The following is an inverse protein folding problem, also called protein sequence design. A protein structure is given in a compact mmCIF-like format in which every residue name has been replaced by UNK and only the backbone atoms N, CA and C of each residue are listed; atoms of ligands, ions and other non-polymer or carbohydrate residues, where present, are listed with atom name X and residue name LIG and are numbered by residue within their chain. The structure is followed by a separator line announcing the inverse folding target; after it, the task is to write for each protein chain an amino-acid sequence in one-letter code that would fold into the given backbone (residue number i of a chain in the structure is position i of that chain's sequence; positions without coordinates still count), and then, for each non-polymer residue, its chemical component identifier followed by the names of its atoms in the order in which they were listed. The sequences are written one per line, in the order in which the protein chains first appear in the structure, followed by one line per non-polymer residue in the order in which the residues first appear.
data_IF_713093303464
#
_entry.id   IF_713093303464
#
_cell.length_a   1.000
_cell.length_b   1.000
_cell.length_c   1.000
_cell.angle_alpha   90.00
_cell.angle_beta   90.00
_cell.angle_gamma   90.00
#
_symmetry.space_group_name_H-M   'P 1'
#
loop_
_entity.id
_entity.type
_entity.pdbx_description
1 polymer ?
#
# COMPACT_ATOMS: atom_id res chain seq x y z
N UNK A 1 49.89 22.10 -1.80
CA UNK A 1 48.86 20.94 -1.08
C UNK A 1 47.50 21.74 -1.22
N UNK A 2 46.53 21.18 -2.07
CA UNK A 2 45.06 22.21 -2.50
C UNK A 2 44.27 21.05 -1.35
N UNK A 3 43.63 21.50 -0.67
CA UNK A 3 42.57 21.04 0.24
C UNK A 3 41.50 20.80 -0.53
N UNK A 4 41.20 19.72 -0.64
CA UNK A 4 40.18 19.31 -1.30
C UNK A 4 39.01 19.20 -0.29
N UNK A 5 38.40 20.54 -0.45
CA UNK A 5 37.16 20.56 0.52
C UNK A 5 36.20 19.29 0.01
N UNK A 6 36.09 18.40 0.86
CA UNK A 6 34.66 17.78 1.15
C UNK A 6 33.39 18.45 0.69
N UNK A 7 32.95 18.05 -0.58
CA UNK A 7 31.57 18.35 -0.84
C UNK A 7 30.87 17.54 0.13
N UNK A 8 30.38 18.21 0.86
CA UNK A 8 28.85 17.56 1.88
C UNK A 8 27.87 17.88 1.44
N UNK A 9 27.69 16.60 0.52
CA UNK A 9 26.00 16.41 -0.49
C UNK A 9 25.21 16.57 1.31
N UNK A 10 24.37 17.44 0.70
CA UNK A 10 23.63 18.13 1.75
C UNK A 10 22.24 17.02 2.08
N UNK A 11 21.94 16.45 3.14
CA UNK A 11 21.12 15.43 3.04
C UNK A 11 19.58 15.74 2.18
N UNK A 12 19.35 16.87 2.22
CA UNK A 12 18.33 17.32 1.65
C UNK A 12 17.82 17.34 -0.24
N UNK A 13 19.40 17.60 -0.82
CA UNK A 13 20.06 17.57 -2.06
C UNK A 13 19.30 16.03 -2.55
N UNK A 14 19.85 15.06 -1.73
CA UNK A 14 19.86 13.97 -2.13
C UNK A 14 18.44 13.51 -2.27
N UNK A 15 17.40 13.71 -1.33
CA UNK A 15 16.22 13.62 -1.33
C UNK A 15 14.96 14.00 -2.48
N UNK A 16 15.46 15.33 -2.94
CA UNK A 16 15.06 16.05 -4.49
C UNK A 16 15.43 14.96 -5.80
N UNK A 17 16.81 14.73 -5.23
CA UNK A 17 17.20 13.90 -6.68
C UNK A 17 16.87 12.79 -6.80
N UNK A 18 16.39 11.70 -5.57
CA UNK A 18 16.58 10.30 -5.66
C UNK A 18 15.08 9.91 -5.18
N UNK A 19 14.69 10.76 -4.34
CA UNK A 19 12.81 10.86 -3.39
C UNK A 19 12.00 9.82 -4.40
N UNK A 20 11.69 10.75 -5.70
CA UNK A 20 10.55 10.04 -6.31
C UNK A 20 10.95 8.90 -7.40
N UNK A 21 12.11 8.42 -7.55
CA UNK A 21 12.47 7.11 -7.90
C UNK A 21 12.36 6.22 -6.74
N UNK A 22 13.12 6.52 -5.58
CA UNK A 22 13.15 5.59 -4.21
C UNK A 22 11.33 5.21 -3.97
N UNK A 23 10.54 6.65 -3.84
CA UNK A 23 8.98 6.00 -3.89
C UNK A 23 8.34 5.09 -5.02
N UNK A 24 9.20 5.33 -6.26
CA UNK A 24 8.03 4.77 -7.32
C UNK A 24 8.70 3.42 -7.25
N UNK A 25 9.65 2.88 -6.98
CA UNK A 25 10.48 1.51 -6.45
C UNK A 25 9.54 0.85 -5.36
N UNK A 26 9.47 1.01 -4.20
CA UNK A 26 9.09 0.96 -3.25
C UNK A 26 7.22 1.09 -3.99
N UNK A 27 6.73 1.75 -4.46
CA UNK A 27 5.35 1.40 -4.58
C UNK A 27 4.86 0.33 -5.60
N UNK A 28 5.51 0.37 -6.68
CA UNK A 28 5.84 -0.16 -7.56
C UNK A 28 6.41 -2.45 -6.89
N UNK A 29 7.17 -2.70 -5.79
CA UNK A 29 7.17 -3.19 -4.88
C UNK A 29 5.87 -3.83 -4.47
N UNK A 30 4.82 -2.85 -3.74
CA UNK A 30 3.76 -3.29 -3.00
C UNK A 30 2.86 -3.20 -4.32
N UNK A 31 2.67 -2.95 -5.67
CA UNK A 31 1.78 -2.96 -6.51
C UNK A 31 1.92 -4.69 -7.06
N UNK A 32 2.98 -4.93 -7.15
CA UNK A 32 3.11 -6.11 -7.63
C UNK A 32 2.84 -6.96 -6.80
N UNK A 33 3.20 -6.91 -5.87
CA UNK A 33 2.86 -7.49 -4.45
C UNK A 33 1.24 -7.74 -4.20
N UNK A 34 0.44 -6.81 -4.28
CA UNK A 34 -0.99 -6.98 -4.14
C UNK A 34 -1.84 -7.88 -5.59
N UNK A 35 -1.29 -7.37 -6.49
CA UNK A 35 -1.70 -7.96 -7.75
C UNK A 35 -1.53 -9.42 -7.43
N UNK A 36 -0.24 -10.29 -6.72
CA UNK A 36 -0.07 -11.61 -7.01
C UNK A 36 -0.23 -11.88 -5.08
N UNK A 37 -0.45 -11.09 -4.38
CA UNK A 37 -0.66 -11.71 -3.30
C UNK A 37 -1.70 -13.37 -2.82
N UNK A 38 -0.91 -14.00 -2.38
CA UNK A 38 -1.67 -15.41 -2.65
C UNK A 38 -2.63 -15.66 -2.05
N UNK A 39 -3.35 -14.77 -0.92
CA UNK A 39 -4.65 -14.96 -0.92
C UNK A 39 -5.71 -14.36 -1.19
N UNK A 40 -5.56 -13.09 -1.58
CA UNK A 40 -6.08 -12.12 -2.10
C UNK A 40 -5.82 -11.28 -3.73
N UNK A 41 -4.74 -11.61 -4.43
CA UNK A 41 -3.97 -11.65 -5.63
C UNK A 41 -5.40 -11.84 -6.36
N UNK A 42 -4.37 -11.82 -7.69
CA UNK A 42 -4.99 -11.87 -9.37
C UNK A 42 -5.90 -13.65 -9.12
N UNK A 43 -5.11 -14.27 -8.78
CA UNK A 43 -5.99 -15.79 -8.99
C UNK A 43 -6.88 -16.31 -8.27
N UNK A 44 -6.79 -15.22 -6.86
CA UNK A 44 -8.20 -15.51 -6.10
C UNK A 44 -8.72 -14.96 -6.65
N UNK A 45 -9.17 -13.30 -6.70
CA UNK A 45 -9.85 -12.50 -7.77
C UNK A 45 -10.82 -13.38 -8.73
N UNK A 46 -9.72 -14.02 -10.40
CA UNK A 46 -10.17 -14.21 -10.59
C UNK A 46 -10.78 -15.39 -10.56
N UNK A 47 -10.66 -16.56 -9.61
CA UNK A 47 -11.46 -17.94 -9.55
C UNK A 47 -12.74 -17.32 -8.68
N UNK A 48 -12.75 -16.23 -8.28
CA UNK A 48 -13.98 -15.93 -7.23
C UNK A 48 -14.93 -15.30 -8.12
N UNK A 49 -14.57 -14.28 -9.43
CA UNK A 49 -15.36 -13.93 -10.34
C UNK A 49 -16.05 -14.78 -10.94
N UNK A 50 -14.78 -16.25 -11.71
CA UNK A 50 -15.53 -17.31 -12.10
C UNK A 50 -16.58 -18.28 -11.53
N UNK A 51 -16.32 -18.21 -10.30
CA UNK A 51 -17.41 -19.10 -9.84
C UNK A 51 -18.74 -18.18 -9.48
N UNK A 52 -18.02 -17.21 -8.84
CA UNK A 52 -19.73 -16.26 -8.76
C UNK A 52 -19.36 -14.97 -8.29
N UNK A 53 -19.43 -13.72 -9.13
CA UNK A 53 -19.02 -12.27 -9.03
C UNK A 53 -19.49 -11.80 -7.36
N UNK A 54 -21.09 -12.76 -6.91
CA UNK A 54 -21.27 -12.33 -5.78
C UNK A 54 -20.40 -12.39 -4.29
N UNK A 55 -19.39 -13.16 -4.81
CA UNK A 55 -18.77 -13.54 -3.66
C UNK A 55 -17.55 -11.99 -3.21
N UNK A 56 -17.34 -11.41 -4.10
CA UNK A 56 -16.86 -10.00 -4.00
C UNK A 56 -17.72 -9.37 -3.26
N UNK A 57 -19.20 -9.43 -2.99
CA UNK A 57 -19.95 -8.31 -2.38
C UNK A 57 -19.81 -8.99 -0.63
N UNK A 58 -19.26 -10.11 -0.71
CA UNK A 58 -18.77 -11.24 0.84
C UNK A 58 -17.84 -10.64 1.17
N UNK A 59 -16.33 -10.76 0.19
CA UNK A 59 -15.20 -10.57 0.68
C UNK A 59 -14.35 -9.25 -0.71
N UNK A 60 -14.72 -8.08 -0.32
CA UNK A 60 -14.06 -6.96 -1.35
C UNK A 60 -12.76 -6.95 -1.24
N UNK A 61 -11.68 -7.64 -0.80
CA UNK A 61 -11.12 -7.65 -0.45
C UNK A 61 -9.94 -8.09 -2.12
N UNK A 62 -10.21 -8.92 -2.65
CA UNK A 62 -9.37 -9.53 -3.48
C UNK A 62 -9.69 -8.32 -4.86
N UNK A 63 -11.06 -7.94 -5.25
CA UNK A 63 -11.37 -6.59 -6.15
C UNK A 63 -10.58 -5.49 -5.54
N UNK A 64 -10.54 -5.21 -4.49
CA UNK A 64 -9.60 -4.03 -3.86
C UNK A 64 -8.04 -4.37 -4.47
N UNK A 65 -7.63 -5.20 -3.90
CA UNK A 65 -6.02 -5.83 -4.23
C UNK A 65 -5.27 -5.54 -5.34
N UNK A 66 -6.30 -6.34 -6.24
CA UNK A 66 -6.37 -6.39 -8.04
C UNK A 66 -6.12 -4.94 -8.64
N UNK A 67 -7.12 -4.36 -7.95
CA UNK A 67 -8.07 -2.86 -8.98
C UNK A 67 -6.61 -1.88 -8.32
N UNK A 68 -6.67 -1.80 -6.91
CA UNK A 68 -5.30 -0.83 -6.52
C UNK A 68 -3.90 -1.24 -7.00
N UNK A 69 -3.23 -2.75 -6.86
CA UNK A 69 -2.37 -2.54 -7.44
C UNK A 69 -1.95 -2.69 -8.74
N UNK A 70 -2.87 -2.68 -9.84
CA UNK A 70 -2.56 -2.53 -10.94
C UNK A 70 -2.84 -1.01 -11.30
N UNK A 71 -3.63 -0.30 -10.75
CA UNK A 71 -3.47 1.05 -10.35
C UNK A 71 -2.50 2.28 -10.04
N UNK A 72 -1.90 1.15 -8.84
CA UNK A 72 -0.61 1.73 -8.59
C UNK A 72 0.33 1.73 -9.46
N UNK A 73 0.86 0.44 -10.48
CA UNK A 73 1.69 0.00 -11.38
C UNK A 73 1.37 1.09 -12.15
N UNK A 74 0.16 1.03 -13.01
CA UNK A 74 -0.22 2.19 -13.80
C UNK A 74 0.22 3.56 -13.37
N UNK A 75 -0.16 3.88 -12.43
CA UNK A 75 0.28 5.43 -11.77
C UNK A 75 1.66 5.72 -11.70
N UNK A 76 2.88 4.76 -11.53
CA UNK A 76 4.10 5.17 -11.28
C UNK A 76 4.44 5.24 -12.60
N UNK A 77 3.73 4.27 -13.65
CA UNK A 77 4.31 4.19 -14.91
C UNK A 77 3.78 5.85 -15.23
N UNK A 78 2.91 6.11 -15.40
CA UNK A 78 2.54 7.24 -16.12
C UNK A 78 3.10 9.04 -15.29
N UNK A 79 3.32 8.31 -14.13
CA UNK A 79 3.57 9.59 -12.91
C UNK A 79 5.72 9.99 -13.32
N UNK A 80 5.97 8.75 -14.03
CA UNK A 80 7.26 8.86 -14.23
C UNK A 80 7.78 10.28 -15.55
N UNK A 81 6.96 10.45 -16.29
CA UNK A 81 8.00 11.33 -17.93
C UNK A 81 6.03 12.58 -17.46
N UNK A 82 5.66 12.38 -16.23
CA UNK A 82 4.07 13.59 -15.69
C UNK A 82 5.17 14.88 -16.13
N UNK A 83 4.49 15.84 -16.95
CA UNK A 83 5.25 17.16 -16.30
C UNK A 83 4.91 17.94 -15.17
N UNK A 84 3.50 17.41 -14.33
CA UNK A 84 3.04 17.74 -12.83
C UNK A 84 3.06 16.17 -12.45
N UNK A 85 3.68 15.93 -11.34
CA UNK A 85 3.85 14.57 -11.20
C UNK A 85 2.79 14.84 -9.51
N UNK A 86 2.17 15.77 -9.11
CA UNK A 86 1.94 16.33 -7.52
C UNK A 86 0.32 15.44 -7.76
N UNK A 87 -0.83 15.29 -8.63
CA UNK A 87 -1.94 14.26 -8.99
C UNK A 87 -1.26 12.83 -8.81
N UNK A 88 -0.41 12.29 -9.23
CA UNK A 88 0.28 11.05 -8.78
C UNK A 88 0.45 10.48 -7.61
N UNK A 89 1.39 12.05 -6.81
CA UNK A 89 1.51 11.69 -5.00
C UNK A 89 0.25 11.69 -4.29
N UNK A 90 -0.82 12.38 -4.77
CA UNK A 90 -1.77 12.58 -4.57
C UNK A 90 -2.88 10.95 -4.18
N UNK A 91 -2.83 10.27 -5.45
CA UNK A 91 -3.56 9.51 -5.83
C UNK A 91 -3.20 7.82 -5.02
N UNK A 92 -1.59 8.20 -5.01
CA UNK A 92 -0.58 7.01 -4.81
C UNK A 92 -1.02 7.05 -3.11
N UNK A 93 -1.29 8.34 -2.53
CA UNK A 93 -1.09 8.88 -0.86
C UNK A 93 -2.58 7.84 -0.45
N UNK A 94 -3.25 8.57 -1.49
CA UNK A 94 -4.85 7.58 -1.09
C UNK A 94 -4.84 6.06 -0.85
N UNK A 95 -4.14 5.37 -1.82
CA UNK A 95 -3.91 4.19 -2.30
C UNK A 95 -3.59 3.77 -1.05
N UNK A 96 -2.42 4.53 -0.42
CA UNK A 96 -1.22 3.52 0.33
C UNK A 96 -2.01 3.50 1.88
N UNK A 97 -2.97 5.08 1.92
CA UNK A 97 -3.80 5.25 3.10
C UNK A 97 -4.17 3.99 3.21
N UNK A 98 -5.36 3.71 2.27
CA UNK A 98 -6.52 2.84 2.17
C UNK A 98 -5.92 1.63 2.28
N UNK A 99 -4.83 0.78 2.08
CA UNK A 99 -3.59 -0.26 2.32
C UNK A 99 -3.99 -0.43 4.25
N UNK A 100 -3.66 0.61 4.96
CA UNK A 100 -3.10 0.58 6.12
C UNK A 100 -4.40 0.80 6.81
N UNK A 101 -5.16 1.91 6.18
CA UNK A 101 -6.61 1.83 6.87
C UNK A 101 -7.39 0.64 7.08
N UNK A 102 -7.20 0.14 5.57
CA UNK A 102 -8.14 -1.40 5.64
C UNK A 102 -7.52 -2.63 6.37
N UNK A 103 -5.99 -2.49 6.41
CA UNK A 103 -5.91 -3.27 7.13
C UNK A 103 -6.24 -3.60 8.73
N UNK A 104 -6.06 -2.02 9.26
CA UNK A 104 -6.74 -1.66 10.74
C UNK A 104 -8.11 -2.26 10.80
N UNK A 105 -8.54 -1.50 9.93
CA UNK A 105 -10.67 -1.73 9.93
C UNK A 105 -10.84 -3.10 9.50
N UNK A 106 -10.60 -4.05 8.81
CA UNK A 106 -10.65 -5.49 8.71
C UNK A 106 -10.34 -6.38 10.12
N UNK A 107 -9.30 -5.96 10.23
CA UNK A 107 -8.80 -7.06 11.79
C UNK A 107 -9.44 -6.47 12.82
N UNK A 108 -9.45 -5.38 13.46
CA UNK A 108 -9.97 -4.26 14.49
C UNK A 108 -11.58 -4.91 14.48
N UNK A 109 -12.66 -5.10 13.18
CA UNK A 109 -13.70 -5.93 13.17
C UNK A 109 -13.93 -6.91 13.47
N UNK A 110 -12.85 -7.75 13.35
CA UNK A 110 -12.92 -9.25 13.07
C UNK A 110 -13.46 -9.55 11.79
N UNK A 111 -12.37 -9.11 10.63
CA UNK A 111 -12.43 -9.59 9.87
C UNK A 111 -13.64 -9.03 8.68
N UNK A 112 -13.57 -8.01 8.52
CA UNK A 112 -14.83 -7.40 8.11
C UNK A 112 -16.48 -7.36 8.40
N UNK A 113 -16.50 -7.17 10.06
CA UNK A 113 -17.98 -6.75 10.85
C UNK A 113 -18.52 -5.39 10.80
N UNK A 114 -17.87 -4.72 10.05
CA UNK A 114 -18.85 -3.54 9.65
C UNK A 114 -19.14 -3.88 8.07
N UNK A 115 -19.25 -4.83 7.44
CA UNK A 115 -19.66 -5.05 6.24
C UNK A 115 -21.18 -5.06 6.50
N UNK A 116 -22.30 -4.85 5.67
CA UNK A 116 -23.42 -5.41 5.65
C UNK A 116 -23.93 -6.80 5.97
N UNK A 117 -24.43 -7.11 7.48
CA UNK A 117 -25.00 -8.57 7.21
C UNK A 117 -24.02 -9.77 7.97
N UNK A 118 -22.90 -8.95 8.54
CA UNK A 118 -21.79 -9.80 8.91
C UNK A 118 -21.74 -9.29 10.40
N UNK A 119 -21.26 -10.48 11.14
CA UNK A 119 -20.85 -10.43 12.44
C UNK A 119 -19.03 -10.57 12.67
N UNK A 120 -18.75 -9.72 13.65
CA UNK A 120 -17.53 -9.60 13.97
C UNK A 120 -16.45 -11.37 14.23
N UNK A 121 -15.80 -11.78 13.40
CA UNK A 121 -15.41 -12.86 13.82
C UNK A 121 -13.81 -12.58 14.49
N UNK A 122 -14.03 -13.11 15.72
CA UNK A 122 -12.51 -12.64 16.70
C UNK A 122 -11.68 -13.68 17.00
N UNK A 123 -12.85 -15.16 17.62
CA UNK A 123 -11.81 -16.22 17.67
C UNK A 123 -11.82 -15.95 19.46
N UNK A 124 -12.51 -15.13 19.99
CA UNK A 124 -12.44 -14.61 21.26
C UNK A 124 -11.20 -14.32 22.04
N UNK A 125 -11.09 -13.18 21.43
CA UNK A 125 -9.52 -12.18 21.28
C UNK A 125 -10.08 -11.06 21.02
N UNK A 126 -9.61 -10.33 21.67
CA UNK A 126 -10.24 -8.67 21.96
C UNK A 126 -9.43 -8.61 20.32
N UNK A 127 -10.57 -6.64 20.30
CA UNK A 127 -9.76 -6.30 18.81
C UNK A 127 -8.03 -6.31 18.77
N UNK A 128 -7.45 -5.58 19.63
CA UNK A 128 -6.08 -5.27 19.83
C UNK A 128 -5.26 -6.77 19.66
N UNK A 129 -5.72 -7.76 20.39
CA UNK A 129 -4.97 -8.98 20.05
C UNK A 129 -5.10 -9.42 18.71
N UNK A 130 -5.97 -9.49 18.16
CA UNK A 130 -6.55 -9.90 16.86
C UNK A 130 -5.80 -9.35 15.92
N UNK A 131 -5.52 -7.87 15.93
CA UNK A 131 -4.20 -7.04 14.86
C UNK A 131 -3.00 -7.58 15.53
N UNK A 132 -2.80 -7.88 16.76
CA UNK A 132 -0.95 -8.23 16.66
C UNK A 132 -1.12 -9.65 16.74
N UNK A 133 -1.80 -10.75 16.72
CA UNK A 133 -2.16 -11.95 16.08
C UNK A 133 -1.92 -11.72 14.55
N UNK A 134 -2.16 -11.47 13.56
CA UNK A 134 -2.19 -11.31 12.39
C UNK A 134 -1.12 -10.77 11.48
N UNK A 135 -0.48 -9.81 12.50
CA UNK A 135 1.48 -9.40 12.33
C UNK A 135 2.33 -10.16 12.58
N UNK A 136 1.61 -11.25 14.07
CA UNK A 136 2.38 -12.06 14.18
C UNK A 136 2.60 -13.20 13.34
N UNK A 137 1.18 -13.81 12.49
CA UNK A 137 1.42 -14.81 12.04
C UNK A 137 1.70 -14.75 10.69
N UNK A 138 1.76 -13.57 9.94
CA UNK A 138 1.74 -12.95 8.39
C UNK A 138 3.17 -12.30 8.07
N UNK A 139 4.67 -12.58 8.65
CA UNK A 139 5.37 -11.73 8.33
C UNK A 139 5.69 -11.07 6.40
N UNK A 140 4.95 -11.56 5.71
CA UNK A 140 4.93 -11.28 4.75
C UNK A 140 4.05 -9.79 4.22
N UNK A 141 2.68 -9.75 4.91
CA UNK A 141 1.91 -8.68 5.24
C UNK A 141 2.36 -7.84 6.11
N UNK A 142 2.53 -8.24 7.32
CA UNK A 142 3.59 -7.43 7.88
C UNK A 142 4.77 -6.35 7.75
N UNK A 143 5.58 -6.80 6.42
CA UNK A 143 6.85 -6.55 6.01
C UNK A 143 6.21 -5.36 4.98
N UNK A 144 4.87 -6.21 4.04
CA UNK A 144 4.71 -5.09 3.39
C UNK A 144 3.51 -3.74 3.88
N UNK A 145 2.50 -4.12 5.04
CA UNK A 145 2.72 -2.78 5.95
C UNK A 145 3.53 -1.73 6.07
N UNK A 146 4.92 -2.17 6.40
CA UNK A 146 6.02 -1.48 7.03
C UNK A 146 6.57 -0.77 5.79
N UNK A 147 6.37 -1.47 4.72
CA UNK A 147 6.55 -0.32 3.31
C UNK A 147 5.38 0.68 2.70
N UNK A 148 4.33 0.00 2.90
CA UNK A 148 3.35 1.11 3.02
C UNK A 148 3.19 2.05 3.56
N UNK A 149 3.68 2.31 4.52
CA UNK A 149 3.74 3.67 5.86
C UNK A 149 4.95 3.86 5.07
N UNK A 150 6.06 3.41 4.77
CA UNK A 150 7.29 4.17 4.26
C UNK A 150 6.99 5.02 3.21
N UNK A 151 6.66 4.26 2.23
CA UNK A 151 5.56 5.08 1.06
C UNK A 151 5.15 6.37 1.21
N UNK A 152 3.91 5.92 2.23
CA UNK A 152 3.03 7.38 2.45
C UNK A 152 3.92 8.34 3.41
N UNK A 153 4.71 7.96 3.71
CA UNK A 153 5.95 9.45 4.93
C UNK A 153 6.59 9.82 3.01
N UNK A 154 7.24 8.84 2.15
CA UNK A 154 7.42 9.69 1.25
C UNK A 154 6.97 10.51 0.49
N UNK A 155 5.70 9.77 -0.06
CA UNK A 155 4.57 10.92 -0.57
C UNK A 155 3.89 12.20 -0.26
N UNK A 156 4.27 12.05 1.24
CA UNK A 156 3.76 13.70 1.90
C UNK A 156 5.18 14.02 2.05
N UNK A 157 6.44 14.16 2.16
CA UNK A 157 7.42 15.09 1.95
C UNK A 157 7.76 15.11 0.83
N UNK A 158 7.15 14.39 -1.09
CA UNK A 158 7.55 15.04 -1.90
C UNK A 158 5.78 15.58 -2.29
N UNK A 159 4.60 15.60 -1.45
CA UNK A 159 3.83 16.65 -1.87
C UNK A 159 3.76 17.90 -1.14
N UNK A 160 4.61 17.97 -0.36
CA UNK A 160 5.32 19.56 0.78
C UNK A 160 6.56 20.10 -0.53
N UNK A 161 6.71 19.37 -1.04
CA UNK A 161 8.13 19.82 -2.20
C UNK A 161 7.61 20.70 -3.60
N UNK A 162 7.00 19.97 -4.20
CA UNK A 162 5.54 19.98 -5.22
C UNK A 162 4.86 21.15 -5.35
N UNK A 163 4.69 21.70 -3.92
CA UNK A 163 4.08 23.34 -3.43
C UNK A 163 4.71 23.96 -4.74
#
# INVERSE_FOLDING_TARGET
MSSETAETTEPAATLDTHGPWVTGVLALVVGVAHLFYPELGFFTFAARVTADPGLLLADPRPALFVGSGLGTVVGVLLARDAPDRRPYYLAGLAVFVGYVAGYFAWHLAGHGGFLPGREPLRHGRSPVENVLTHLGSDPFAAALLAVEAVVIVLLVVLLDRAR
#
